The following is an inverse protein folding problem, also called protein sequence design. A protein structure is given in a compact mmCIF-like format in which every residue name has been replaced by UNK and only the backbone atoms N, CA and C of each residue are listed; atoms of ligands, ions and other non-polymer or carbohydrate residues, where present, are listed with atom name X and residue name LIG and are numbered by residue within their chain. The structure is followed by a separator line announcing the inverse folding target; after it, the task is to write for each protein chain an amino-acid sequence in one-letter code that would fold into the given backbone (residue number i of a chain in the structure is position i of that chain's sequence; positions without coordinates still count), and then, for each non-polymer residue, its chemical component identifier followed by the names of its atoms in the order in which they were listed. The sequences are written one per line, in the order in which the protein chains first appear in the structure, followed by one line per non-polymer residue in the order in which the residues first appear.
data_IF_804817814064
#
_entry.id   IF_804817814064
#
_cell.length_a   1.000
_cell.length_b   1.000
_cell.length_c   1.000
_cell.angle_alpha   90.00
_cell.angle_beta   90.00
_cell.angle_gamma   90.00
#
_symmetry.space_group_name_H-M   'P 1'
#
loop_
_entity.id
_entity.type
_entity.pdbx_description
1 polymer ?
#
# COMPACT_ATOMS: atom_id res chain seq x y z
N UNK A 1 -1.27 38.37 -17.17
CA UNK A 1 -1.47 37.99 -15.54
C UNK A 1 -2.85 38.97 -15.47
N UNK A 2 -2.90 40.26 -16.03
CA UNK A 2 -3.60 41.67 -15.75
C UNK A 2 -5.13 41.02 -16.61
N UNK A 3 -4.69 40.93 -17.66
CA UNK A 3 -5.68 40.67 -18.72
C UNK A 3 -7.45 39.71 -18.58
N UNK A 4 -6.60 38.47 -17.84
CA UNK A 4 -7.54 37.92 -17.76
C UNK A 4 -8.33 37.93 -15.79
N UNK A 5 -7.05 38.18 -15.01
CA UNK A 5 -8.04 38.85 -13.79
C UNK A 5 -9.06 39.93 -14.02
N UNK A 6 -8.73 40.43 -14.75
CA UNK A 6 -9.82 41.77 -15.30
C UNK A 6 -10.84 41.43 -15.78
N UNK A 7 -10.65 40.11 -16.42
CA UNK A 7 -12.35 39.38 -16.84
C UNK A 7 -12.61 38.76 -16.35
N UNK A 8 -12.10 38.41 -15.33
CA UNK A 8 -12.34 37.26 -14.08
C UNK A 8 -13.46 38.79 -13.45
N UNK A 9 -12.43 39.73 -12.93
CA UNK A 9 -13.11 40.67 -12.05
C UNK A 9 -14.59 41.62 -12.31
N UNK A 10 -14.26 41.46 -13.77
CA UNK A 10 -15.45 41.97 -14.81
C UNK A 10 -16.91 41.09 -14.60
N UNK A 11 -17.08 39.38 -14.38
CA UNK A 11 -17.67 38.83 -14.83
C UNK A 11 -19.18 39.66 -13.92
N UNK A 12 -20.14 39.94 -14.19
CA UNK A 12 -21.22 40.30 -13.64
C UNK A 12 -22.26 39.32 -12.99
N UNK A 13 -22.50 39.16 -11.67
CA UNK A 13 -23.57 38.63 -11.31
C UNK A 13 -24.92 38.67 -11.90
N UNK A 14 -25.69 37.78 -13.07
CA UNK A 14 -26.87 38.26 -13.62
C UNK A 14 -27.87 37.03 -13.01
N UNK A 15 -29.10 37.51 -13.02
CA UNK A 15 -30.64 36.27 -12.48
C UNK A 15 -30.74 36.05 -13.76
N UNK A 16 -30.13 36.25 -15.05
CA UNK A 16 -30.96 35.12 -16.01
C UNK A 16 -30.22 34.01 -16.46
N UNK A 17 -31.53 32.91 -15.86
CA UNK A 17 -30.21 31.61 -16.28
C UNK A 17 -29.13 30.85 -17.68
N UNK A 18 -29.65 31.73 -18.94
CA UNK A 18 -28.92 31.98 -19.62
C UNK A 18 -27.66 32.16 -20.03
N UNK A 19 -28.03 33.44 -19.10
CA UNK A 19 -26.30 34.53 -19.11
C UNK A 19 -25.82 33.89 -17.92
N UNK A 20 -26.02 33.17 -16.76
CA UNK A 20 -25.60 32.88 -15.26
C UNK A 20 -24.84 31.90 -16.36
N UNK A 21 -25.41 30.60 -17.16
CA UNK A 21 -24.70 29.62 -17.90
C UNK A 21 -23.44 30.14 -18.48
N UNK A 22 -23.79 31.09 -19.53
CA UNK A 22 -21.99 31.63 -20.08
C UNK A 22 -21.55 32.23 -19.67
N UNK A 23 -22.07 32.96 -18.54
CA UNK A 23 -21.20 33.87 -17.09
C UNK A 23 -20.24 32.49 -16.35
N UNK A 24 -20.67 31.36 -15.98
CA UNK A 24 -20.14 30.60 -15.19
C UNK A 24 -19.28 29.37 -16.40
N UNK A 25 -19.78 29.33 -17.58
CA UNK A 25 -18.61 28.66 -18.65
C UNK A 25 -17.41 29.27 -18.72
N UNK A 26 -17.97 31.07 -19.05
CA UNK A 26 -16.60 31.65 -19.08
C UNK A 26 -15.44 31.75 -18.31
N UNK A 27 -16.25 31.89 -16.90
CA UNK A 27 -15.29 31.78 -15.83
C UNK A 27 -14.20 30.49 -15.60
N UNK A 28 -15.04 29.42 -16.52
CA UNK A 28 -14.43 27.76 -15.83
C UNK A 28 -13.35 27.78 -17.34
N UNK A 29 -13.83 28.36 -18.30
CA UNK A 29 -12.79 28.39 -19.27
C UNK A 29 -11.52 29.22 -19.05
N UNK A 30 -11.56 30.53 -18.61
CA UNK A 30 -10.35 31.32 -17.76
C UNK A 30 -9.82 30.45 -16.38
N UNK A 31 -10.15 29.66 -15.68
CA UNK A 31 -9.27 28.92 -14.95
C UNK A 31 -9.15 27.65 -15.28
N UNK A 32 -9.58 27.01 -16.61
CA UNK A 32 -8.94 26.10 -17.08
C UNK A 32 -7.72 25.99 -18.42
N UNK A 33 -7.57 27.50 -18.79
CA UNK A 33 -7.08 27.68 -20.09
C UNK A 33 -4.82 27.74 -19.72
N UNK A 34 -4.53 27.76 -18.40
CA UNK A 34 -3.41 27.88 -18.16
C UNK A 34 -2.94 26.51 -17.04
N UNK A 35 -1.39 26.27 -16.67
CA UNK A 35 -0.76 25.49 -15.93
C UNK A 35 -1.34 26.30 -14.52
N UNK A 36 -1.36 27.54 -14.34
CA UNK A 36 -1.39 28.54 -13.06
C UNK A 36 -2.41 29.09 -13.22
N UNK A 37 -3.97 28.69 -12.80
CA UNK A 37 -5.02 29.00 -12.97
C UNK A 37 -5.17 30.38 -11.94
N UNK A 38 -6.00 31.69 -12.10
CA UNK A 38 -6.11 32.74 -11.72
C UNK A 38 -7.26 32.91 -10.15
N UNK A 39 -6.87 32.03 -9.36
CA UNK A 39 -7.73 31.10 -8.19
C UNK A 39 -8.35 32.13 -7.23
N UNK A 40 -7.16 33.42 -7.03
CA UNK A 40 -6.94 33.87 -6.26
C UNK A 40 -8.04 35.28 -6.79
N UNK A 41 -8.20 35.66 -7.54
CA UNK A 41 -8.99 36.91 -8.64
C UNK A 41 -10.26 36.09 -8.66
N UNK A 42 -10.51 34.78 -8.92
CA UNK A 42 -12.01 33.98 -8.51
C UNK A 42 -12.41 33.92 -7.21
N UNK A 43 -11.50 33.87 -5.95
CA UNK A 43 -12.03 33.70 -4.80
C UNK A 43 -12.49 35.50 -4.56
N UNK A 44 -11.60 36.47 -4.51
CA UNK A 44 -11.61 37.91 -4.37
C UNK A 44 -12.98 38.69 -5.05
N UNK A 45 -13.68 37.94 -6.00
CA UNK A 45 -14.49 38.24 -7.08
C UNK A 45 -16.09 37.50 -6.76
N UNK A 46 -16.10 36.69 -5.52
CA UNK A 46 -17.07 36.27 -5.26
C UNK A 46 -17.81 35.11 -6.16
N UNK A 47 -17.03 34.39 -6.47
CA UNK A 47 -17.39 33.25 -7.80
C UNK A 47 -17.72 32.32 -7.32
N UNK A 48 -17.20 31.90 -6.30
CA UNK A 48 -17.15 31.24 -5.43
C UNK A 48 -18.92 30.42 -4.37
N UNK A 49 -19.26 32.00 -4.18
CA UNK A 49 -21.07 31.96 -3.61
C UNK A 49 -21.84 31.66 -4.65
N UNK A 50 -21.23 32.51 -6.19
CA UNK A 50 -22.09 32.54 -6.95
C UNK A 50 -22.28 30.54 -7.84
N UNK A 51 -21.02 30.06 -7.43
CA UNK A 51 -21.08 28.69 -8.45
C UNK A 51 -21.61 27.60 -6.87
N UNK A 52 -21.92 28.07 -5.70
CA UNK A 52 -22.53 27.46 -4.63
C UNK A 52 -23.71 27.52 -4.81
N UNK A 53 -24.39 28.63 -5.09
CA UNK A 53 -25.32 28.89 -5.55
C UNK A 53 -25.90 27.85 -6.78
N UNK A 54 -25.38 28.39 -8.10
CA UNK A 54 -26.02 27.46 -9.12
C UNK A 54 -25.66 26.23 -9.40
N UNK A 55 -24.97 25.37 -8.23
CA UNK A 55 -24.77 24.13 -8.03
C UNK A 55 -26.03 23.95 -6.72
N UNK A 56 -26.51 24.65 -6.34
CA UNK A 56 -27.80 24.07 -5.21
C UNK A 56 -28.99 24.62 -5.96
N UNK A 57 -29.26 25.45 -6.76
CA UNK A 57 -30.04 26.17 -7.24
C UNK A 57 -30.72 26.05 -9.07
N UNK A 58 -30.27 25.45 -9.75
CA UNK A 58 -30.01 25.48 -11.30
C UNK A 58 -30.91 24.03 -11.43
N UNK A 59 -31.70 24.19 -12.27
CA UNK A 59 -32.36 22.95 -13.04
C UNK A 59 -31.57 22.85 -14.64
N UNK A 60 -30.42 23.31 -14.35
CA UNK A 60 -29.77 22.93 -15.85
C UNK A 60 -28.60 22.37 -15.46
N UNK A 61 -28.25 21.04 -15.24
CA UNK A 61 -27.30 20.18 -15.00
C UNK A 61 -26.08 20.65 -16.28
N UNK A 62 -25.92 21.43 -17.46
CA UNK A 62 -24.85 21.91 -17.65
C UNK A 62 -24.64 23.07 -17.18
N UNK A 63 -25.17 23.51 -16.60
CA UNK A 63 -24.99 25.16 -15.23
C UNK A 63 -24.42 24.22 -14.41
N UNK A 64 -24.91 23.37 -13.30
CA UNK A 64 -24.80 22.60 -12.00
C UNK A 64 -23.13 22.02 -12.76
N UNK A 65 -23.03 21.42 -14.23
CA UNK A 65 -21.55 20.76 -14.33
C UNK A 65 -20.19 21.79 -14.20
N UNK A 66 -20.57 23.14 -14.92
CA UNK A 66 -19.64 24.35 -14.79
C UNK A 66 -19.40 24.39 -13.39
N UNK A 67 -20.04 25.00 -12.67
CA UNK A 67 -19.96 25.26 -11.45
C UNK A 67 -19.44 24.55 -10.49
N UNK A 68 -19.91 22.97 -10.37
CA UNK A 68 -18.80 21.47 -9.93
C UNK A 68 -17.49 21.79 -10.45
N UNK A 69 -17.47 22.27 -11.85
CA UNK A 69 -15.75 22.34 -12.34
C UNK A 69 -15.25 23.63 -11.85
N UNK A 70 -15.69 24.19 -11.44
CA UNK A 70 -14.96 25.79 -10.86
C UNK A 70 -15.13 24.78 -9.14
N UNK A 71 -15.55 24.47 -8.81
CA UNK A 71 -15.28 24.55 -6.76
C UNK A 71 -14.26 23.38 -7.47
N UNK A 72 -14.37 22.41 -8.53
CA UNK A 72 -13.36 21.27 -8.05
C UNK A 72 -11.59 21.65 -8.44
N UNK A 73 -12.03 22.63 -9.25
CA UNK A 73 -10.83 24.29 -9.33
C UNK A 73 -9.86 24.95 -8.14
N UNK A 74 -10.98 25.05 -7.81
CA UNK A 74 -10.58 26.09 -6.60
C UNK A 74 -10.13 24.70 -5.36
N UNK A 75 -11.21 24.16 -5.12
CA UNK A 75 -10.63 23.04 -4.30
C UNK A 75 -9.31 22.45 -4.16
N UNK A 76 -8.81 22.32 -5.65
CA UNK A 76 -7.34 21.54 -5.58
C UNK A 76 -6.52 22.84 -5.67
N UNK A 77 -6.65 23.97 -5.53
CA UNK A 77 -5.65 24.82 -4.99
C UNK A 77 -4.57 24.64 -3.90
N UNK A 78 -4.08 25.32 -3.12
CA UNK A 78 -3.25 25.44 -1.82
C UNK A 78 -4.40 25.50 -1.01
N UNK A 79 -4.20 25.32 0.34
CA UNK A 79 -5.21 25.22 1.35
C UNK A 79 -6.20 26.62 1.32
N UNK A 80 -6.18 27.23 1.00
CA UNK A 80 -6.69 28.87 0.87
C UNK A 80 -8.23 28.08 0.23
N UNK A 81 -8.05 27.39 -1.27
CA UNK A 81 -9.34 26.86 -1.70
C UNK A 81 -10.05 26.22 -1.32
N UNK A 82 -9.96 25.18 -0.57
CA UNK A 82 -10.88 24.27 0.58
C UNK A 82 -11.42 25.02 1.08
N UNK A 83 -10.78 25.86 1.90
CA UNK A 83 -11.00 26.85 3.35
C UNK A 83 -12.11 27.72 2.82
N UNK A 84 -12.12 28.62 1.41
CA UNK A 84 -12.58 29.36 1.19
C UNK A 84 -14.34 28.68 0.72
N UNK A 85 -14.44 27.49 0.02
CA UNK A 85 -15.12 26.89 0.06
C UNK A 85 -16.20 26.08 1.14
N UNK A 86 -15.21 25.87 2.34
CA UNK A 86 -15.76 25.27 3.52
C UNK A 86 -16.44 26.50 4.74
N UNK A 87 -15.94 27.91 4.39
CA UNK A 87 -16.17 28.73 4.51
C UNK A 87 -17.82 29.29 3.86
N UNK A 88 -17.64 29.29 3.44
CA UNK A 88 -19.38 29.64 2.15
C UNK A 88 -19.72 28.78 2.25
N UNK A 89 -19.99 27.70 2.99
CA UNK A 89 -21.15 26.26 3.31
C UNK A 89 -21.33 25.51 2.01
N UNK A 90 -19.96 25.29 1.53
CA UNK A 90 -20.31 24.48 0.32
C UNK A 90 -20.04 23.04 0.08
N UNK A 91 -19.86 22.58 1.12
CA UNK A 91 -20.14 21.07 1.64
C UNK A 91 -21.23 20.54 1.51
N UNK A 92 -22.42 21.05 2.35
CA UNK A 92 -23.53 20.46 1.97
C UNK A 92 -24.02 20.22 0.92
N UNK A 93 -23.53 21.39 0.06
CA UNK A 93 -24.40 21.63 -1.14
C UNK A 93 -23.84 20.27 -2.17
N UNK A 94 -22.51 20.53 -2.10
CA UNK A 94 -21.24 19.38 -2.84
C UNK A 94 -21.91 18.29 -2.49
N UNK A 95 -22.24 17.67 -0.92
CA UNK A 95 -22.49 16.17 -0.46
C UNK A 95 -24.27 15.90 -1.20
N UNK A 96 -24.69 16.98 -1.50
CA UNK A 96 -26.25 16.87 -1.72
C UNK A 96 -26.29 16.29 -3.05
N UNK A 97 -25.27 16.97 -4.39
CA UNK A 97 -24.99 16.94 -5.79
C UNK A 97 -24.01 15.95 -5.57
N UNK A 98 -23.55 15.07 -4.57
CA UNK A 98 -22.98 13.74 -5.16
C UNK A 98 -24.58 12.41 -5.63
N UNK A 99 -25.19 13.00 -5.35
CA UNK A 99 -26.24 11.54 -6.00
C UNK A 99 -27.42 12.08 -6.61
N UNK A 100 -26.66 13.21 -7.58
CA UNK A 100 -26.82 13.58 -8.82
C UNK A 100 -27.18 12.21 -10.20
N UNK A 101 -28.17 12.95 -10.73
CA UNK A 101 -28.39 11.50 -12.06
C UNK A 101 -27.52 11.64 -12.84
N UNK A 102 -26.70 12.78 -13.33
CA UNK A 102 -25.78 13.58 -14.15
C UNK A 102 -24.49 13.25 -13.68
N UNK A 103 -23.85 12.44 -14.55
CA UNK A 103 -22.71 11.77 -14.37
C UNK A 103 -21.50 12.88 -14.00
N UNK A 104 -21.35 13.72 -15.62
CA UNK A 104 -20.98 14.66 -15.50
C UNK A 104 -20.74 15.79 -13.97
N UNK A 105 -21.73 15.70 -13.59
CA UNK A 105 -21.48 16.33 -12.92
C UNK A 105 -21.50 16.11 -11.11
N UNK A 106 -21.75 14.47 -11.12
CA UNK A 106 -21.79 13.90 -9.79
C UNK A 106 -19.87 13.98 -9.96
N UNK A 107 -18.81 13.63 -10.87
CA UNK A 107 -17.62 13.35 -11.29
C UNK A 107 -17.03 14.64 -10.70
N UNK A 108 -17.34 16.02 -10.81
CA UNK A 108 -16.72 17.23 -10.52
C UNK A 108 -17.14 17.71 -8.86
N UNK A 109 -18.06 17.16 -8.59
CA UNK A 109 -18.35 17.42 -6.96
C UNK A 109 -17.73 16.41 -6.55
N UNK A 110 -17.73 14.59 -6.78
CA UNK A 110 -16.63 13.69 -5.92
C UNK A 110 -15.23 14.16 -6.08
N UNK A 111 -15.08 15.16 -6.87
CA UNK A 111 -13.46 15.39 -7.35
C UNK A 111 -13.08 16.58 -6.52
N UNK A 112 -13.99 17.17 -6.25
CA UNK A 112 -13.71 18.73 -5.24
C UNK A 112 -14.40 18.38 -3.67
N UNK A 113 -15.01 17.34 -3.79
CA UNK A 113 -14.72 16.99 -2.33
C UNK A 113 -13.70 15.84 -1.76
N UNK A 114 -13.03 15.41 -2.79
CA UNK A 114 -11.86 14.53 -2.67
C UNK A 114 -10.73 15.62 -2.19
N UNK A 115 -10.47 16.57 -2.73
CA UNK A 115 -9.38 17.32 -2.51
C UNK A 115 -9.93 18.46 -1.19
N UNK A 116 -11.27 18.54 -1.19
CA UNK A 116 -11.00 18.81 0.40
C UNK A 116 -11.19 17.80 1.53
N UNK A 117 -11.38 16.91 1.36
CA UNK A 117 -11.44 15.82 2.30
C UNK A 117 -9.35 15.62 2.38
N UNK A 118 -9.01 15.69 1.41
CA UNK A 118 -7.37 15.45 1.25
C UNK A 118 -6.78 16.89 2.11
N UNK A 119 -6.93 18.02 2.40
CA UNK A 119 -6.88 19.24 2.91
C UNK A 119 -6.65 18.90 3.93
N UNK A 120 -6.96 18.82 5.08
CA UNK A 120 -7.15 18.64 6.62
C UNK A 120 -8.37 17.13 7.15
N UNK A 121 -8.21 17.05 7.76
CA UNK A 121 -8.90 15.74 8.75
C UNK A 121 -10.45 16.78 9.17
N UNK A 122 -10.70 18.13 9.25
CA UNK A 122 -11.60 18.19 10.18
C UNK A 122 -12.79 18.65 8.71
N UNK A 123 -11.91 18.71 7.90
CA UNK A 123 -13.11 19.27 6.64
C UNK A 123 -13.30 17.58 6.28
N UNK A 124 -12.48 16.51 6.53
CA UNK A 124 -12.93 15.31 6.05
C UNK A 124 -14.31 14.74 7.00
N UNK A 125 -13.87 15.28 7.91
CA UNK A 125 -15.12 15.06 9.41
C UNK A 125 -16.21 15.66 8.78
N UNK A 126 -16.08 16.66 8.72
CA UNK A 126 -17.61 17.73 8.13
C UNK A 126 -18.13 16.83 6.96
N UNK A 127 -17.41 16.58 6.03
CA UNK A 127 -17.91 15.74 5.03
C UNK A 127 -18.43 14.46 5.32
N UNK A 128 -18.18 13.60 5.65
CA UNK A 128 -18.75 12.66 6.92
C UNK A 128 -20.20 13.08 7.55
N UNK A 129 -19.97 14.17 8.29
CA UNK A 129 -21.06 14.75 9.19
C UNK A 129 -22.43 15.62 8.74
N UNK A 130 -21.62 15.53 7.35
CA UNK A 130 -23.20 16.17 5.99
C UNK A 130 -23.49 14.87 5.01
N UNK A 131 -23.09 13.69 6.20
CA UNK A 131 -24.06 12.31 5.25
C UNK A 131 -23.60 11.80 3.93
N UNK A 132 -22.31 12.33 3.68
CA UNK A 132 -21.40 11.85 2.54
C UNK A 132 -21.76 10.28 2.29
N UNK A 133 -21.63 9.24 3.62
CA UNK A 133 -21.95 8.03 3.51
C UNK A 133 -23.32 7.19 2.56
N UNK A 134 -24.58 8.46 3.04
CA UNK A 134 -25.72 8.28 2.42
C UNK A 134 -25.83 8.46 0.96
N UNK A 135 -24.74 8.83 0.47
CA UNK A 135 -24.60 9.91 -1.30
C UNK A 135 -24.00 8.35 -1.89
N UNK A 136 -22.93 8.00 -1.27
CA UNK A 136 -22.14 6.34 -2.20
C UNK A 136 -23.00 5.60 -2.46
N UNK A 137 -24.29 5.07 -2.30
CA UNK A 137 -25.08 4.22 -3.30
C UNK A 137 -25.44 4.94 -4.32
N UNK A 138 -25.47 5.87 -4.67
CA UNK A 138 -26.05 6.71 -6.15
C UNK A 138 -24.55 6.76 -7.08
N UNK A 139 -23.71 7.51 -5.90
CA UNK A 139 -22.13 7.64 -6.81
C UNK A 139 -21.70 6.73 -7.24
N UNK A 140 -21.54 5.64 -6.32
CA UNK A 140 -20.35 4.50 -6.23
C UNK A 140 -21.29 3.26 -7.11
N UNK A 141 -22.34 3.64 -7.54
CA UNK A 141 -23.34 2.66 -8.45
C UNK A 141 -22.28 1.89 -9.72
N UNK A 142 -21.65 0.51 -9.96
CA UNK A 142 -20.60 -0.30 -10.68
C UNK A 142 -21.07 0.40 -12.58
N UNK A 143 -22.08 0.51 -12.57
CA UNK A 143 -22.98 1.07 -14.16
C UNK A 143 -22.40 2.36 -14.45
N UNK A 144 -21.71 3.38 -13.55
CA UNK A 144 -21.53 4.60 -13.92
C UNK A 144 -20.36 4.60 -14.61
N UNK A 145 -20.59 5.54 -15.49
CA UNK A 145 -18.78 6.00 -16.40
C UNK A 145 -18.06 6.05 -15.77
N UNK A 146 -16.81 5.60 -16.30
CA UNK A 146 -15.80 5.19 -15.60
C UNK A 146 -15.24 6.80 -15.24
N UNK A 147 -15.07 7.64 -15.43
CA UNK A 147 -14.80 9.32 -15.20
C UNK A 147 -15.27 9.38 -13.88
N UNK A 148 -16.56 9.04 -13.66
CA UNK A 148 -17.19 9.18 -12.48
C UNK A 148 -16.77 8.24 -11.38
N UNK A 149 -16.89 7.22 -11.86
CA UNK A 149 -15.65 6.31 -10.68
C UNK A 149 -15.04 6.48 -10.23
N UNK A 150 -14.09 7.22 -11.09
CA UNK A 150 -12.63 7.85 -10.83
C UNK A 150 -12.57 8.67 -9.84
N UNK A 151 -13.29 9.71 -9.76
CA UNK A 151 -14.18 10.90 -9.26
C UNK A 151 -14.09 10.49 -7.62
N UNK A 152 -14.81 9.11 -7.65
CA UNK A 152 -15.57 8.40 -6.20
C UNK A 152 -14.75 7.46 -6.10
N UNK A 153 -13.73 7.06 -6.61
CA UNK A 153 -12.69 6.87 -5.60
C UNK A 153 -11.22 7.32 -5.35
N UNK A 154 -11.26 8.42 -5.77
CA UNK A 154 -10.70 9.49 -5.01
C UNK A 154 -10.83 9.77 -4.36
N UNK A 155 -12.63 10.16 -4.07
CA UNK A 155 -13.08 10.96 -3.08
C UNK A 155 -13.10 9.35 -1.45
N UNK A 156 -12.89 8.47 -2.10
CA UNK A 156 -13.12 7.42 -0.72
C UNK A 156 -11.58 6.94 -0.25
N UNK A 157 -11.22 7.27 -1.48
CA UNK A 157 -9.42 7.18 -0.92
C UNK A 157 -9.26 8.27 0.20
N UNK A 158 -9.39 9.68 0.05
CA UNK A 158 -8.95 10.91 0.83
C UNK A 158 -9.44 10.80 2.15
N UNK A 159 -11.69 10.12 2.13
CA UNK A 159 -12.14 10.08 3.06
C UNK A 159 -11.29 9.00 4.14
N UNK A 160 -10.26 7.60 3.19
CA UNK A 160 -9.64 7.02 4.59
C UNK A 160 -8.05 7.43 4.64
N UNK A 161 -7.63 8.48 3.65
CA UNK A 161 -6.15 8.33 4.19
C UNK A 161 -5.76 9.16 5.56
N UNK A 162 -6.63 9.62 6.64
CA UNK A 162 -5.79 9.47 7.92
C UNK A 162 -5.96 8.47 8.80
N UNK A 163 -5.37 8.40 9.67
CA UNK A 163 -5.07 7.51 10.87
C UNK A 163 -7.13 6.57 10.70
N UNK A 164 -7.32 5.41 11.24
CA UNK A 164 -8.03 4.63 11.09
C UNK A 164 -8.46 4.54 12.69
N UNK A 165 -7.75 5.24 13.67
CA UNK A 165 -8.03 5.66 15.17
C UNK A 165 -9.26 6.94 15.33
N UNK A 166 -9.24 7.80 13.86
CA UNK A 166 -10.07 8.90 13.90
C UNK A 166 -11.53 8.39 13.17
N UNK A 167 -11.26 7.51 12.30
CA UNK A 167 -12.37 6.83 11.36
C UNK A 167 -13.40 6.24 12.62
N UNK A 168 -14.79 6.37 12.27
CA UNK A 168 -15.69 5.09 12.80
C UNK A 168 -15.51 4.30 12.07
N UNK A 169 -15.93 2.45 12.62
CA UNK A 169 -15.62 1.71 12.15
C UNK A 169 -16.67 1.37 10.71
N UNK A 170 -17.98 1.53 11.40
CA UNK A 170 -19.25 1.43 10.53
C UNK A 170 -19.04 2.37 9.24
N UNK A 171 -18.15 3.53 9.16
CA UNK A 171 -18.02 4.39 7.98
C UNK A 171 -16.60 3.34 7.16
N UNK A 172 -15.98 2.68 7.71
CA UNK A 172 -14.74 1.61 7.09
C UNK A 172 -15.29 1.20 6.32
N UNK A 173 -16.29 -0.82 6.76
CA UNK A 173 -16.81 -1.07 6.92
C UNK A 173 -17.95 -1.09 5.46
N UNK A 174 -18.83 0.45 5.55
CA UNK A 174 -19.42 0.73 4.48
C UNK A 174 -18.62 1.01 3.10
N UNK A 175 -17.34 1.85 3.64
CA UNK A 175 -16.81 1.70 2.33
C UNK A 175 -15.88 1.09 1.71
N UNK A 176 -15.66 -0.52 2.83
CA UNK A 176 -14.85 -1.37 2.23
C UNK A 176 -16.02 -2.29 0.98
N UNK A 177 -17.15 -2.45 1.29
CA UNK A 177 -18.35 -2.95 0.42
C UNK A 177 -17.91 -2.05 -0.95
N UNK A 178 -17.75 -1.14 -1.30
CA UNK A 178 -18.16 -0.19 -2.60
C UNK A 178 -16.74 -0.13 -3.15
N UNK A 179 -15.26 -0.14 -1.94
CA UNK A 179 -13.99 -0.43 -2.57
C UNK A 179 -13.99 -2.03 -3.45
N UNK A 180 -14.45 -3.13 -2.96
CA UNK A 180 -14.96 -4.48 -3.32
C UNK A 180 -15.67 -4.59 -4.83
N UNK A 181 -16.81 -4.22 -4.66
CA UNK A 181 -17.62 -3.77 -6.05
C UNK A 181 -17.10 -3.54 -6.80
N UNK A 182 -16.09 -1.87 -6.80
CA UNK A 182 -15.61 -1.26 -7.77
C UNK A 182 -13.93 -1.87 -7.89
N UNK A 183 -13.55 -2.62 -6.95
CA UNK A 183 -12.41 -2.95 -7.77
C UNK A 183 -12.28 -4.10 -9.32
N UNK A 184 -13.71 -4.84 -9.10
CA UNK A 184 -14.01 -5.92 -9.85
C UNK A 184 -13.80 -5.10 -11.64
N UNK A 185 -13.89 -3.66 -11.61
CA UNK A 185 -13.78 -3.03 -12.94
C UNK A 185 -12.48 -2.59 -13.02
N UNK A 186 -12.05 -3.29 -14.72
CA UNK A 186 -10.61 -3.34 -14.47
C UNK A 186 -10.30 -2.14 -15.16
N UNK A 187 -10.65 -0.72 -14.64
CA UNK A 187 -10.17 0.58 -15.08
C UNK A 187 -9.01 1.28 -14.20
N UNK A 188 -7.96 1.32 -14.71
CA UNK A 188 -6.51 1.13 -14.26
C UNK A 188 -6.72 2.46 -13.01
N UNK A 189 -6.94 3.39 -12.97
CA UNK A 189 -7.37 4.96 -12.35
C UNK A 189 -8.26 4.96 -11.35
N UNK A 190 -9.24 4.08 -11.64
CA UNK A 190 -10.18 3.84 -9.99
C UNK A 190 -9.62 2.55 -9.38
N UNK A 191 -8.83 1.31 -10.01
CA UNK A 191 -8.09 0.46 -9.29
C UNK A 191 -6.86 1.12 -8.28
N UNK A 192 -6.03 2.07 -8.98
CA UNK A 192 -4.78 2.79 -8.42
C UNK A 192 -5.37 3.42 -7.08
N UNK A 193 -6.70 3.98 -7.09
CA UNK A 193 -6.89 4.74 -6.17
C UNK A 193 -7.66 4.40 -5.19
N UNK A 194 -8.36 2.95 -5.53
CA UNK A 194 -8.94 2.08 -4.72
C UNK A 194 -7.90 1.12 -3.89
N UNK A 195 -6.76 0.96 -4.33
CA UNK A 195 -5.49 0.21 -3.67
C UNK A 195 -5.02 1.29 -3.13
N UNK A 196 -5.03 2.25 -3.06
CA UNK A 196 -4.43 3.21 -2.29
C UNK A 196 -5.38 3.39 -0.66
N UNK A 197 -7.07 3.32 -1.32
CA UNK A 197 -7.85 3.53 -0.08
C UNK A 197 -7.59 2.05 0.22
N UNK A 198 -7.49 0.86 0.07
CA UNK A 198 -7.41 -0.49 0.65
C UNK A 198 -6.00 -0.48 1.91
N UNK A 199 -4.39 0.43 1.38
CA UNK A 199 -3.62 0.47 1.73
C UNK A 199 -4.04 1.66 3.16
N UNK A 200 -4.82 2.74 3.33
CA UNK A 200 -5.14 3.62 4.25
C UNK A 200 -6.03 2.19 5.39
N UNK A 201 -6.64 1.65 4.93
CA UNK A 201 -8.06 0.90 5.68
C UNK A 201 -6.91 0.09 6.68
N UNK A 202 -6.13 -0.73 5.97
CA UNK A 202 -5.13 -1.95 6.66
C UNK A 202 -3.56 -1.04 7.43
N UNK A 203 -3.64 0.18 7.22
CA UNK A 203 -2.18 0.36 8.04
C UNK A 203 -2.62 0.53 9.63
N UNK A 204 -2.03 -0.34 10.40
CA UNK A 204 -1.98 -0.91 11.62
C UNK A 204 -1.78 -0.02 12.77
N UNK A 205 -3.38 0.40 13.59
CA UNK A 205 -3.18 0.48 15.17
C UNK A 205 -4.49 -0.13 15.38
N UNK A 206 -5.39 -0.51 14.85
CA UNK A 206 -6.48 -1.33 15.54
C UNK A 206 -6.93 -2.58 14.16
N UNK A 207 -6.98 -3.88 15.22
CA UNK A 207 -6.86 -5.15 14.26
C UNK A 207 -8.47 -5.34 13.79
N UNK A 208 -9.64 -4.55 13.85
CA UNK A 208 -10.68 -4.59 13.29
C UNK A 208 -10.92 -4.39 12.21
N UNK A 209 -10.09 -3.19 11.75
CA UNK A 209 -10.02 -2.93 9.84
C UNK A 209 -9.04 -4.17 9.48
N UNK A 210 -8.42 -4.62 9.83
CA UNK A 210 -7.77 -6.04 9.00
C UNK A 210 -8.83 -6.41 9.25
N UNK A 211 -9.75 -7.24 10.13
CA UNK A 211 -10.52 -8.06 10.06
C UNK A 211 -11.49 -7.44 9.31
N UNK A 212 -12.15 -6.69 8.98
CA UNK A 212 -13.18 -5.71 7.87
C UNK A 212 -12.52 -6.43 6.62
N UNK A 213 -11.20 -5.85 6.41
CA UNK A 213 -10.30 -6.04 4.92
C UNK A 213 -10.90 -8.07 4.77
N UNK A 214 -10.38 -8.55 5.75
CA UNK A 214 -10.45 -10.15 5.78
C UNK A 214 -12.36 -10.28 5.19
N UNK A 215 -12.82 -10.02 6.16
CA UNK A 215 -14.74 -10.51 6.10
C UNK A 215 -15.51 -9.96 5.14
N UNK A 216 -15.27 -8.78 4.53
CA UNK A 216 -15.66 -8.78 3.05
C UNK A 216 -14.92 -8.61 1.98
N UNK A 217 -14.30 -9.69 1.58
CA UNK A 217 -13.54 -9.86 0.46
C UNK A 217 -12.47 -9.07 -0.09
N UNK A 218 -11.99 -8.21 0.78
CA UNK A 218 -10.88 -6.74 0.23
C UNK A 218 -9.85 -7.56 -0.08
N UNK A 219 -9.37 -8.90 0.69
CA UNK A 219 -8.23 -8.96 0.59
C UNK A 219 -7.80 -9.78 -0.79
N UNK A 220 -8.66 -10.53 -1.41
CA UNK A 220 -9.11 -11.50 -3.17
C UNK A 220 -8.80 -10.46 -3.69
N UNK A 221 -9.81 -9.07 -3.78
CA UNK A 221 -9.56 -8.18 -4.76
C UNK A 221 -8.27 -7.66 -4.91
N UNK A 222 -7.52 -7.51 -3.64
CA UNK A 222 -6.33 -6.64 -3.53
C UNK A 222 -4.98 -7.35 -3.94
N UNK A 223 -5.12 -9.06 -3.77
CA UNK A 223 -4.42 -9.66 -4.18
C UNK A 223 -4.46 -10.29 -6.02
N UNK A 224 -5.39 -10.26 -6.79
CA UNK A 224 -5.15 -9.90 -7.92
C UNK A 224 -5.10 -8.85 -8.68
N UNK A 225 -4.46 -7.57 -8.14
CA UNK A 225 -4.05 -6.36 -8.07
C UNK A 225 -2.19 -6.34 -8.43
N UNK A 226 -1.78 -7.29 -7.88
CA UNK A 226 -0.41 -7.40 -7.58
C UNK A 226 0.17 -7.77 -9.14
N UNK A 227 -0.95 -8.40 -10.07
CA UNK A 227 -0.50 -8.70 -11.37
C UNK A 227 -0.74 -7.91 -12.41
N UNK A 228 -1.94 -6.95 -11.76
CA UNK A 228 -1.52 -5.78 -12.79
C UNK A 228 -0.54 -5.10 -13.31
N UNK A 229 -0.32 -5.10 -14.84
CA UNK A 229 0.73 -4.50 -15.43
C UNK A 229 0.59 -2.94 -15.18
N UNK A 230 0.83 -2.07 -14.02
CA UNK A 230 1.07 -1.18 -13.33
C UNK A 230 1.76 -1.30 -12.08
N UNK A 231 2.81 -0.49 -12.08
CA UNK A 231 3.85 -0.30 -10.60
C UNK A 231 2.85 0.23 -10.15
N UNK A 232 2.15 1.12 -9.95
CA UNK A 232 1.55 2.44 -8.44
C UNK A 232 0.56 1.08 -7.78
N UNK A 233 -0.52 0.56 -9.05
CA UNK A 233 -1.31 -0.44 -8.47
C UNK A 233 -0.77 -1.31 -7.85
N UNK A 234 0.88 -1.89 -8.33
CA UNK A 234 1.08 -3.41 -7.61
C UNK A 234 1.86 -2.53 -6.23
N UNK A 235 2.78 -1.44 -6.51
CA UNK A 235 3.12 -0.95 -5.09
C UNK A 235 1.88 -0.74 -4.03
N UNK A 236 0.42 -0.15 -4.38
CA UNK A 236 0.30 -0.25 -3.22
C UNK A 236 -0.56 -1.64 -3.07
N UNK A 237 -1.16 -2.57 -3.81
CA UNK A 237 -1.51 -4.11 -3.34
C UNK A 237 -0.52 -4.50 -2.64
N UNK A 238 0.89 -4.52 -2.66
CA UNK A 238 2.20 -5.37 -2.00
C UNK A 238 1.81 -4.49 -0.43
N UNK A 239 1.10 -3.44 -0.68
CA UNK A 239 1.33 -2.87 0.80
C UNK A 239 0.80 -3.05 1.79
N UNK A 240 -0.50 -3.33 0.40
CA UNK A 240 -1.53 -3.93 1.87
C UNK A 240 -1.14 -5.44 2.14
N UNK A 241 -1.00 -5.96 1.92
CA UNK A 241 -0.48 -7.46 1.83
C UNK A 241 0.68 -7.55 2.79
N UNK A 242 1.65 -6.15 2.87
CA UNK A 242 2.63 -6.12 3.93
C UNK A 242 2.01 -5.55 5.29
N UNK A 243 0.74 -5.04 5.18
CA UNK A 243 0.26 -4.82 6.49
C UNK A 243 -0.57 -5.28 7.13
N UNK A 244 -0.98 -6.57 6.45
CA UNK A 244 -2.18 -7.26 7.06
C UNK A 244 -0.80 -8.48 7.53
N UNK A 245 0.03 -9.12 6.52
CA UNK A 245 1.21 -9.78 7.05
C UNK A 245 2.31 -9.59 8.60
N UNK A 246 2.36 -8.08 8.78
CA UNK A 246 2.85 -7.46 9.64
C UNK A 246 2.30 -7.68 11.18
N UNK A 247 0.76 -8.39 10.96
CA UNK A 247 -0.22 -7.77 12.04
C UNK A 247 0.60 -9.15 13.48
N UNK A 248 0.59 -8.94 14.84
CA UNK A 248 0.78 -10.10 15.40
C UNK A 248 0.19 -11.17 15.49
N UNK A 249 -1.04 -11.30 14.52
CA UNK A 249 -1.94 -12.30 14.75
C UNK A 249 -2.10 -13.12 13.70
N UNK A 250 -1.23 -14.28 13.67
CA UNK A 250 -1.02 -15.31 12.67
C UNK A 250 -2.58 -15.06 11.52
N UNK A 251 -4.05 -15.21 12.18
CA UNK A 251 -5.10 -15.25 11.72
C UNK A 251 -5.16 -14.48 10.21
N UNK A 252 -4.54 -13.07 10.20
CA UNK A 252 -4.37 -11.97 8.97
C UNK A 252 -3.48 -12.68 7.92
N UNK A 253 -2.07 -13.37 8.57
CA UNK A 253 -1.12 -14.45 7.54
C UNK A 253 -1.93 -15.34 7.01
N UNK A 254 -3.00 -15.96 7.80
CA UNK A 254 -3.32 -16.80 6.90
C UNK A 254 -4.61 -17.03 6.30
N UNK A 255 -5.01 -15.55 6.30
CA UNK A 255 -6.11 -15.21 5.52
C UNK A 255 -5.83 -14.36 4.20
N UNK A 256 -4.69 -14.19 3.97
CA UNK A 256 -3.67 -14.35 2.64
C UNK A 256 -3.21 -15.04 2.01
N UNK A 257 -3.15 -16.06 2.73
CA UNK A 257 -2.47 -16.98 2.33
C UNK A 257 -3.82 -17.75 1.60
N UNK A 258 -4.91 -18.10 2.34
CA UNK A 258 -6.28 -18.49 1.75
C UNK A 258 -6.20 -17.43 0.36
N UNK A 259 -5.93 -16.09 0.06
CA UNK A 259 -6.14 -15.33 -0.93
C UNK A 259 -5.30 -16.04 -2.07
N UNK A 260 -4.32 -16.38 -1.65
CA UNK A 260 -3.06 -17.15 -3.02
C UNK A 260 -2.58 -16.26 -3.25
N UNK A 261 -2.16 -14.94 -1.84
CA UNK A 261 -0.82 -13.72 -2.09
C UNK A 261 0.03 -14.38 -2.61
N UNK A 262 0.65 -15.74 -2.25
CA UNK A 262 2.27 -16.57 -2.51
C UNK A 262 2.05 -16.77 -4.04
N UNK A 263 0.67 -17.05 -4.90
CA UNK A 263 0.76 -17.39 -6.24
C UNK A 263 1.42 -16.51 -7.33
N UNK A 264 1.50 -14.63 -6.82
CA UNK A 264 2.07 -13.64 -7.15
C UNK A 264 3.49 -13.44 -7.05
N UNK A 265 4.55 -14.08 -5.96
CA UNK A 265 5.46 -13.20 -5.30
C UNK A 265 6.61 -13.67 -6.57
N UNK A 266 6.65 -14.59 -7.18
CA UNK A 266 7.89 -14.73 -8.15
C UNK A 266 7.59 -13.71 -9.09
N UNK A 267 6.71 -13.52 -9.76
CA UNK A 267 6.26 -12.57 -10.59
C UNK A 267 6.78 -11.07 -10.31
N UNK A 268 6.39 -10.74 -9.03
CA UNK A 268 6.79 -9.38 -8.48
C UNK A 268 8.24 -9.18 -8.15
N UNK A 269 9.18 -10.41 -7.54
CA UNK A 269 10.43 -10.32 -7.41
C UNK A 269 11.57 -10.17 -8.48
N UNK A 270 11.02 -10.66 -10.11
CA UNK A 270 11.48 -10.24 -10.65
C UNK A 270 11.48 -8.89 -11.62
N UNK A 271 10.57 -8.07 -10.77
CA UNK A 271 10.49 -7.02 -11.47
C UNK A 271 11.58 -5.93 -11.28
N UNK A 272 12.00 -4.45 -11.94
CA UNK A 272 12.76 -3.92 -11.79
C UNK A 272 12.76 -2.89 -10.57
N UNK A 273 11.75 -2.59 -10.07
CA UNK A 273 11.40 -1.61 -9.23
C UNK A 273 11.63 -2.52 -7.56
N UNK A 274 12.56 -1.85 -7.56
CA UNK A 274 13.46 -2.19 -5.87
C UNK A 274 12.09 -2.17 -4.90
N UNK A 275 11.78 -1.06 -4.97
CA UNK A 275 10.18 -0.88 -3.80
C UNK A 275 9.45 -1.93 -4.09
N UNK A 276 8.90 -2.52 -5.03
CA UNK A 276 8.38 -4.24 -4.89
C UNK A 276 9.10 -5.61 -4.70
N UNK A 277 10.10 -5.51 -5.38
CA UNK A 277 10.90 -6.63 -4.71
C UNK A 277 11.24 -6.16 -2.93
N UNK A 278 11.69 -5.34 -2.42
CA UNK A 278 11.82 -5.11 -1.08
C UNK A 278 10.05 -5.55 -0.30
N UNK A 279 9.28 -4.76 -0.47
CA UNK A 279 7.90 -5.03 0.00
C UNK A 279 7.55 -6.65 -0.20
N UNK A 280 7.87 -7.01 -1.15
CA UNK A 280 7.67 -8.37 -1.17
C UNK A 280 8.22 -9.46 -0.36
N UNK A 281 9.60 -9.03 -0.37
CA UNK A 281 10.50 -10.20 0.81
C UNK A 281 10.40 -9.73 1.78
N UNK A 282 9.26 -8.49 2.13
CA UNK A 282 9.01 -8.26 3.75
C UNK A 282 8.02 -9.19 3.61
N UNK A 283 7.16 -9.04 3.27
CA UNK A 283 5.79 -10.04 3.11
C UNK A 283 6.00 -11.38 3.73
N UNK A 284 6.93 -11.70 2.44
CA UNK A 284 7.41 -13.12 3.07
C UNK A 284 8.30 -13.54 4.00
N UNK A 285 9.35 -12.22 4.74
CA UNK A 285 9.36 -12.44 5.95
C UNK A 285 9.13 -12.60 7.19
N UNK A 286 7.59 -11.90 6.97
CA UNK A 286 6.33 -11.92 7.57
C UNK A 286 5.49 -13.29 7.76
N UNK A 287 5.30 -14.27 6.60
CA UNK A 287 5.25 -14.98 6.20
C UNK A 287 5.93 -16.26 7.73
N UNK A 288 7.27 -15.72 7.21
CA UNK A 288 8.16 -16.68 7.75
C UNK A 288 8.40 -16.78 9.33
N UNK A 289 7.62 -15.91 9.72
CA UNK A 289 7.91 -16.05 11.36
C UNK A 289 6.05 -16.66 11.88
N UNK A 290 5.18 -17.17 10.65
CA UNK A 290 4.37 -18.20 11.30
C UNK A 290 4.53 -19.51 11.54
N UNK A 291 3.43 -20.06 11.71
CA UNK A 291 3.32 -21.47 12.57
C UNK A 291 4.33 -22.72 11.47
N UNK A 292 4.81 -23.71 11.68
CA UNK A 292 5.39 -24.61 10.48
C UNK A 292 3.96 -24.88 9.56
N UNK A 293 2.54 -24.69 9.45
CA UNK A 293 2.04 -25.03 8.43
C UNK A 293 2.07 -23.51 7.88
N UNK A 294 2.11 -22.39 8.06
CA UNK A 294 2.50 -21.00 7.32
C UNK A 294 3.94 -21.48 6.40
N UNK A 295 4.68 -21.37 7.16
CA UNK A 295 6.28 -21.71 6.74
C UNK A 295 6.26 -22.69 5.56
N UNK A 296 5.59 -23.62 5.34
CA UNK A 296 5.28 -24.45 5.13
C UNK A 296 4.67 -24.36 3.52
N UNK A 297 3.81 -23.20 3.57
CA UNK A 297 3.65 -22.58 2.26
C UNK A 297 4.16 -22.07 1.41
N UNK A 298 5.53 -21.36 1.84
CA UNK A 298 6.89 -21.19 1.21
C UNK A 298 7.66 -22.00 0.05
N UNK A 299 7.60 -23.30 0.69
CA UNK A 299 8.43 -24.25 0.19
C UNK A 299 7.46 -25.06 -0.87
N UNK A 300 6.02 -25.09 -0.37
CA UNK A 300 5.49 -25.50 -1.46
C UNK A 300 5.07 -25.08 -2.53
N UNK A 301 4.99 -23.33 -2.44
CA UNK A 301 5.23 -22.62 -3.90
C UNK A 301 6.85 -22.19 -4.74
N UNK A 302 7.71 -23.04 -4.17
CA UNK A 302 8.71 -22.38 -4.59
C UNK A 302 9.86 -21.54 -4.78
N UNK A 303 9.42 -20.48 -3.52
CA UNK A 303 9.93 -18.62 -3.80
C UNK A 303 10.98 -19.00 -3.19
N UNK A 304 11.79 -19.95 -2.47
CA UNK A 304 12.60 -19.47 -1.43
C UNK A 304 14.10 -19.27 -2.64
N UNK A 305 14.05 -20.43 -3.73
CA UNK A 305 15.03 -20.33 -4.70
C UNK A 305 15.39 -18.51 -5.05
N UNK A 306 14.10 -18.08 -5.69
CA UNK A 306 14.15 -16.72 -6.33
C UNK A 306 14.10 -15.94 -5.24
N UNK A 307 14.14 -15.97 -4.11
CA UNK A 307 14.65 -14.92 -2.80
C UNK A 307 15.61 -15.19 -2.65
N UNK A 308 16.56 -16.19 -2.78
CA UNK A 308 17.98 -16.68 -2.66
C UNK A 308 18.96 -15.90 -3.42
N UNK A 309 18.27 -15.78 -4.64
CA UNK A 309 18.92 -15.07 -5.91
C UNK A 309 19.59 -13.31 -5.27
N UNK A 310 18.24 -13.01 -4.66
CA UNK A 310 18.22 -11.77 -4.41
C UNK A 310 19.46 -11.48 -3.55
N UNK A 311 20.36 -12.38 -2.66
CA UNK A 311 21.15 -11.97 -2.13
C UNK A 311 22.48 -11.12 -2.88
N UNK A 312 22.31 -11.20 -4.07
CA UNK A 312 23.44 -10.50 -4.97
C UNK A 312 22.75 -8.77 -5.21
N UNK A 313 21.73 -8.63 -4.79
CA UNK A 313 21.12 -7.49 -4.98
C UNK A 313 22.27 -6.43 -4.61
N UNK A 314 22.30 -5.41 -5.49
CA UNK A 314 23.24 -3.92 -5.39
C UNK A 314 22.26 -3.43 -4.24
N UNK A 315 21.09 -3.28 -3.58
CA UNK A 315 20.30 -2.41 -2.53
C UNK A 315 20.38 -3.44 -1.38
N UNK A 316 21.09 -2.47 -0.51
CA UNK A 316 21.51 -3.49 0.78
C UNK A 316 20.34 -3.73 1.87
N UNK A 317 19.27 -3.18 1.50
CA UNK A 317 18.12 -2.97 2.40
C UNK A 317 17.32 -4.37 1.60
N UNK A 318 17.76 -4.65 0.93
CA UNK A 318 16.67 -6.39 -0.19
C UNK A 318 17.89 -7.00 0.79
N UNK A 319 18.78 -7.06 0.32
CA UNK A 319 20.17 -8.20 1.26
C UNK A 319 19.90 -8.08 2.88
N UNK A 320 19.66 -7.15 3.45
CA UNK A 320 18.97 -7.39 4.75
C UNK A 320 17.84 -7.98 5.44
N UNK A 321 16.78 -7.67 4.56
CA UNK A 321 15.55 -8.22 4.27
C UNK A 321 16.05 -9.81 3.96
N UNK A 322 16.35 -10.63 2.99
CA UNK A 322 16.85 -11.53 3.19
C UNK A 322 17.09 -12.61 4.12
N UNK A 323 17.91 -11.68 4.74
CA UNK A 323 18.63 -12.59 5.75
C UNK A 323 17.53 -12.39 6.99
N UNK A 324 16.54 -11.23 7.37
CA UNK A 324 15.32 -11.44 7.82
C UNK A 324 14.94 -12.74 7.32
N UNK A 325 14.60 -13.41 6.43
CA UNK A 325 13.35 -14.25 5.48
C UNK A 325 14.18 -15.65 6.42
N UNK A 326 15.57 -15.84 6.24
CA UNK A 326 16.08 -16.93 6.74
C UNK A 326 16.02 -17.09 8.01
N UNK A 327 16.54 -15.76 8.95
CA UNK A 327 16.38 -16.07 10.15
C UNK A 327 14.80 -16.34 10.70
N UNK A 328 13.89 -15.92 10.13
CA UNK A 328 12.39 -16.31 10.97
C UNK A 328 11.93 -17.18 10.14
N UNK A 329 12.71 -17.71 8.53
CA UNK A 329 12.18 -19.20 8.72
C UNK A 329 12.78 -20.02 9.62
N UNK A 330 14.07 -20.05 9.95
CA UNK A 330 14.91 -21.11 10.29
C UNK A 330 14.03 -21.10 12.23
N UNK A 331 14.23 -20.00 12.68
CA UNK A 331 13.71 -19.88 14.10
C UNK A 331 11.77 -20.89 14.21
N UNK A 332 12.33 -22.00 14.80
CA UNK A 332 10.99 -22.64 15.00
C UNK A 332 10.17 -23.41 13.81
N UNK A 333 11.14 -24.11 12.98
CA UNK A 333 10.78 -24.80 11.80
C UNK A 333 10.88 -26.56 12.02
N UNK A 334 10.17 -26.88 11.59
CA UNK A 334 10.07 -28.23 11.77
C UNK A 334 11.38 -28.95 11.15
N UNK A 335 11.93 -30.26 11.58
CA UNK A 335 13.15 -30.58 11.34
C UNK A 335 12.70 -31.05 9.44
N UNK A 336 11.91 -31.34 8.84
CA UNK A 336 11.53 -31.85 7.34
C UNK A 336 11.61 -30.32 6.68
N UNK A 337 10.96 -29.37 7.39
CA UNK A 337 11.18 -27.85 6.91
C UNK A 337 12.26 -27.86 6.67
N UNK A 338 13.67 -28.06 7.78
CA UNK A 338 15.26 -27.43 7.37
C UNK A 338 15.92 -28.84 6.88
N UNK A 339 15.11 -29.80 6.36
CA UNK A 339 15.94 -30.36 5.54
C UNK A 339 15.60 -30.09 3.75
N UNK A 340 14.17 -29.58 4.04
CA UNK A 340 13.85 -29.00 2.22
C UNK A 340 14.47 -27.62 2.26
N UNK A 341 14.66 -26.66 3.55
CA UNK A 341 16.02 -25.84 3.00
C UNK A 341 17.59 -25.76 2.83
N UNK A 342 17.90 -27.31 3.36
CA UNK A 342 19.19 -27.89 2.86
C UNK A 342 19.31 -28.22 1.35
N UNK A 343 18.14 -28.74 0.73
CA UNK A 343 18.01 -29.21 -0.09
C UNK A 343 17.80 -28.03 -1.47
N UNK A 344 17.02 -26.90 -0.68
CA UNK A 344 17.14 -25.80 -1.48
C UNK A 344 18.46 -25.15 -1.70
N UNK A 345 19.41 -25.43 -0.71
CA UNK A 345 20.69 -24.45 -1.04
C UNK A 345 20.64 -23.12 0.08
N UNK A 346 20.36 -23.59 1.29
CA UNK A 346 20.30 -22.52 2.03
C UNK A 346 22.11 -22.45 2.72
N UNK A 347 22.51 -23.50 2.91
CA UNK A 347 24.02 -23.72 3.06
C UNK A 347 24.75 -22.87 2.30
N UNK A 348 24.43 -22.90 0.93
CA UNK A 348 25.41 -22.05 0.21
C UNK A 348 24.94 -20.43 0.62
N UNK A 349 23.50 -20.31 0.73
CA UNK A 349 23.37 -18.97 0.60
C UNK A 349 23.91 -18.24 2.28
N UNK A 350 23.80 -19.41 3.29
CA UNK A 350 24.18 -18.39 4.70
C UNK A 350 25.27 -17.81 4.49
N UNK A 351 26.52 -18.93 3.80
CA UNK A 351 28.08 -19.15 2.96
C UNK A 351 27.74 -17.64 2.31
N UNK A 352 27.30 -17.38 1.53
CA UNK A 352 27.23 -16.38 0.55
C UNK A 352 27.35 -14.72 1.56
N UNK A 353 26.10 -14.79 2.55
CA UNK A 353 25.53 -14.13 3.22
C UNK A 353 27.25 -13.69 4.06
N UNK A 354 27.64 -14.62 4.70
CA UNK A 354 29.08 -14.17 5.65
C UNK A 354 29.78 -13.63 4.89
N UNK A 355 30.18 -13.73 3.32
CA UNK A 355 30.97 -12.86 2.85
C UNK A 355 30.47 -11.38 2.47
N UNK A 356 29.41 -11.00 2.74
CA UNK A 356 28.98 -9.77 3.30
C UNK A 356 29.64 -9.06 4.24
N UNK A 357 30.34 -7.52 3.73
CA UNK A 357 31.23 -7.12 4.81
C UNK A 357 30.34 -6.19 5.16
N UNK A 358 29.20 -6.49 6.22
CA UNK A 358 27.78 -5.64 7.06
C UNK A 358 27.89 -6.58 8.40
N UNK A 359 28.12 -6.04 9.65
CA UNK A 359 28.47 -6.70 10.40
C UNK A 359 26.71 -7.27 10.98
N UNK A 360 25.49 -6.71 10.76
CA UNK A 360 24.08 -7.14 10.90
C UNK A 360 23.66 -8.35 10.07
N UNK A 361 24.17 -8.42 8.89
CA UNK A 361 24.30 -9.42 8.09
C UNK A 361 25.00 -10.69 7.96
N UNK A 362 26.18 -10.34 8.60
CA UNK A 362 27.38 -11.37 9.54
C UNK A 362 26.48 -12.27 10.37
N UNK A 363 25.91 -11.28 11.59
CA UNK A 363 25.59 -11.67 12.56
C UNK A 363 24.06 -12.69 12.68
N UNK A 364 23.55 -11.68 12.02
CA UNK A 364 21.94 -13.34 11.08
C UNK A 364 22.33 -14.18 10.84
N UNK A 365 23.68 -14.01 10.11
CA UNK A 365 23.88 -15.55 8.99
C UNK A 365 24.42 -16.36 10.01
N UNK A 366 25.28 -15.98 11.13
CA UNK A 366 26.11 -17.17 11.89
C UNK A 366 24.96 -17.99 13.18
N UNK A 367 23.79 -16.86 13.34
CA UNK A 367 22.94 -16.90 14.11
C UNK A 367 21.85 -18.03 13.14
N UNK A 368 21.52 -17.64 12.53
CA UNK A 368 20.39 -18.77 11.30
C UNK A 368 21.80 -19.61 10.70
N UNK A 369 23.01 -19.80 10.93
CA UNK A 369 23.76 -21.34 10.54
C UNK A 369 23.58 -22.57 12.11
N UNK A 370 23.64 -21.64 13.41
CA UNK A 370 23.82 -21.98 14.79
C UNK A 370 22.47 -22.69 15.01
N UNK A 371 21.40 -22.06 14.41
CA UNK A 371 19.84 -22.63 14.24
C UNK A 371 19.65 -23.66 13.72
N UNK A 372 20.09 -23.24 12.53
CA UNK A 372 19.50 -24.71 11.27
C UNK A 372 21.10 -25.91 11.94
N UNK A 373 21.58 -25.96 12.61
CA UNK A 373 22.51 -27.34 12.94
C UNK A 373 21.85 -27.58 14.20
N UNK A 374 21.68 -26.63 15.15
CA UNK A 374 20.95 -27.03 16.48
C UNK A 374 19.37 -27.63 16.64
N UNK A 375 18.85 -26.91 15.42
CA UNK A 375 17.45 -27.09 15.22
C UNK A 375 17.34 -28.92 14.25
N UNK A 376 17.92 -29.50 14.21
CA UNK A 376 18.34 -30.53 13.05
C UNK A 376 18.35 -31.40 14.47
N UNK A 377 17.63 -32.46 14.44
CA UNK A 377 17.83 -34.06 15.21
C UNK A 377 18.69 -34.88 14.93
N UNK A 378 18.23 -35.75 13.56
CA UNK A 378 19.31 -36.09 12.87
C UNK A 378 20.43 -35.60 12.74
N UNK A 379 21.71 -36.93 13.33
CA UNK A 379 22.98 -36.67 13.42
C UNK A 379 23.47 -36.60 11.93
N UNK A 380 23.13 -37.72 10.92
CA UNK A 380 23.28 -37.77 9.50
C UNK A 380 23.29 -36.57 9.03
N UNK A 381 22.21 -36.08 9.23
CA UNK A 381 21.65 -34.68 8.23
C UNK A 381 22.85 -33.59 8.98
N UNK A 382 22.87 -33.58 9.89
CA UNK A 382 23.45 -32.58 10.66
C UNK A 382 25.27 -32.44 10.29
N UNK A 383 25.79 -33.73 10.21
CA UNK A 383 27.10 -33.98 9.50
C UNK A 383 26.87 -33.68 8.36
N UNK A 384 25.93 -33.60 7.25
CA UNK A 384 25.90 -33.44 6.23
C UNK A 384 25.77 -31.55 5.91
N UNK A 385 25.05 -30.93 6.73
CA UNK A 385 25.20 -29.73 6.97
C UNK A 385 26.43 -29.24 7.07
N UNK A 386 27.36 -29.35 8.01
CA UNK A 386 28.77 -29.39 8.35
C UNK A 386 29.40 -29.53 7.60
N UNK A 387 29.63 -30.77 6.81
CA UNK A 387 30.46 -31.00 5.72
C UNK A 387 30.13 -30.33 4.61
N UNK A 388 28.76 -30.10 4.20
CA UNK A 388 28.54 -29.22 2.94
C UNK A 388 29.12 -27.62 3.42
N UNK A 389 29.17 -27.26 4.42
CA UNK A 389 29.70 -25.81 4.75
C UNK A 389 31.09 -26.18 4.86
N UNK A 390 31.47 -26.91 5.60
CA UNK A 390 33.37 -26.74 5.11
C UNK A 390 33.86 -26.84 3.90
N UNK A 391 33.25 -27.69 2.81
CA UNK A 391 33.58 -27.88 1.79
C UNK A 391 33.74 -27.17 1.00
N UNK A 392 32.54 -26.06 1.08
CA UNK A 392 32.83 -24.48 0.73
C UNK A 392 33.49 -23.03 0.83
N UNK A 393 34.29 -23.85 1.99
CA UNK A 393 34.94 -22.89 2.62
C UNK A 393 34.71 -22.26 4.03
N UNK A 394 33.45 -22.91 4.50
CA UNK A 394 32.73 -22.14 5.78
C UNK A 394 33.90 -22.01 6.92
N UNK A 395 34.17 -22.98 7.07
CA UNK A 395 35.00 -23.21 8.60
C UNK A 395 36.40 -22.19 8.28
N UNK A 396 37.09 -21.63 7.22
CA UNK A 396 37.70 -20.90 7.07
C UNK A 396 37.32 -19.21 7.37
N UNK A 397 36.05 -19.55 6.71
CA UNK A 397 35.53 -18.23 7.29
C UNK A 397 35.14 -17.61 8.34
N UNK A 398 34.93 -19.08 9.12
CA UNK A 398 34.56 -19.05 10.94
C UNK A 398 35.84 -18.79 11.35
N UNK A 399 37.15 -19.36 10.64
CA UNK A 399 38.62 -19.07 11.78
C UNK A 399 38.83 -17.36 11.09
N UNK A 400 38.74 -16.77 10.23
CA UNK A 400 38.89 -15.14 9.92
C UNK A 400 37.99 -14.24 10.94
N UNK A 401 36.74 -14.94 11.20
CA UNK A 401 36.05 -14.20 12.20
C UNK A 401 36.52 -13.88 13.54
N UNK A 402 37.19 -15.25 14.15
CA UNK A 402 37.65 -15.51 15.50
C UNK A 402 38.74 -13.84 15.50
N UNK A 403 38.95 -13.00 14.27
CA UNK A 403 40.29 -11.93 14.62
C UNK A 403 39.18 -11.06 14.21
N UNK A 404 37.88 -10.99 13.96
CA UNK A 404 36.88 -9.67 14.30
C UNK A 404 37.02 -8.81 15.61
N UNK A 405 37.17 -7.01 14.84
CA UNK A 405 37.06 -6.41 16.15
C UNK A 405 35.53 -6.16 16.80
N UNK A 406 34.70 -7.45 16.59
CA UNK A 406 33.62 -7.25 16.87
C UNK A 406 33.32 -8.60 17.81
N UNK A 407 33.49 -8.40 19.37
CA UNK A 407 32.95 -9.59 20.24
C UNK A 407 32.40 -10.63 19.73
N UNK A 408 30.55 -10.01 19.63
CA UNK A 408 29.61 -10.81 19.42
C UNK A 408 29.87 -11.89 17.87
N UNK A 409 30.55 -11.42 16.90
CA UNK A 409 30.57 -12.18 15.78
C UNK A 409 31.86 -12.68 16.42
N UNK A 410 32.76 -12.61 17.08
CA UNK A 410 34.04 -13.62 17.47
C UNK A 410 33.28 -15.06 18.55
N UNK A 411 32.95 -14.25 19.30
CA UNK A 411 31.83 -15.42 20.32
C UNK A 411 30.91 -16.72 19.77
N UNK A 412 30.42 -15.82 18.78
CA UNK A 412 29.45 -16.85 17.48
C UNK A 412 29.83 -17.38 16.59
N UNK A 413 31.18 -17.19 15.91
CA UNK A 413 32.09 -18.27 15.45
C UNK A 413 32.88 -18.94 16.25
N UNK A 414 33.13 -18.98 17.53
CA UNK A 414 34.41 -19.63 18.37
C UNK A 414 32.94 -20.77 18.85
N UNK A 415 31.53 -20.46 19.05
CA UNK A 415 30.48 -21.42 19.50
C UNK A 415 30.33 -22.55 18.06
N UNK A 416 29.99 -22.11 17.19
CA UNK A 416 29.34 -22.95 15.74
C UNK A 416 31.03 -23.64 15.22
N UNK A 417 32.09 -23.52 15.89
CA UNK A 417 33.35 -23.77 15.21
C UNK A 417 33.00 -25.06 16.66
N UNK A 418 33.24 -25.14 17.82
CA UNK A 418 32.78 -25.90 18.51
C UNK A 418 31.68 -26.74 18.76
N UNK A 419 30.76 -26.49 18.20
CA UNK A 419 29.26 -27.34 17.59
C UNK A 419 29.93 -28.45 16.51
N UNK A 420 30.59 -27.68 15.62
CA UNK A 420 30.78 -29.12 14.43
C UNK A 420 32.38 -29.59 14.78
N UNK A 421 33.08 -29.21 15.40
CA UNK A 421 33.83 -29.79 16.30
C UNK A 421 33.51 -31.12 16.66
N UNK A 422 32.41 -31.37 17.69
CA UNK A 422 32.21 -31.92 18.45
C UNK A 422 30.69 -32.58 17.80
N UNK A 423 30.54 -32.77 16.35
CA UNK A 423 29.51 -33.38 15.68
C UNK A 423 30.31 -33.88 14.22
N UNK A 424 31.97 -33.64 14.40
CA UNK A 424 33.12 -34.67 13.84
C UNK A 424 33.50 -35.59 14.76
N UNK A 425 33.75 -35.29 16.11
CA UNK A 425 33.85 -36.20 16.96
C UNK A 425 32.83 -37.25 17.31
N UNK A 426 31.94 -37.31 17.28
CA UNK A 426 30.89 -38.30 17.32
C UNK A 426 31.01 -38.96 16.30
N UNK A 427 30.65 -38.62 14.94
CA UNK A 427 30.62 -39.47 13.52
C UNK A 427 32.11 -40.33 13.48
N UNK A 428 33.29 -39.97 14.18
CA UNK A 428 34.66 -40.72 14.11
C UNK A 428 34.65 -41.67 14.66
N UNK A 429 34.11 -41.80 15.79
CA UNK A 429 33.30 -43.47 16.62
C UNK A 429 33.12 -44.41 15.88
#
# INVERSE_FOLDING_TARGET
MEDEEEKISTLGVTADPAAVYDVVQHARQLLTARSNPPVEAAIRVGLVDKTIECLRESDSSKTQHEAAWILSIIASSDSRGPKVIVNADGIPVLVNNLSTEYPNVCEKVALALAFIAGDCIDYRNKIIDCGVMTKFDAAADVNKPAYQLESVAKLINKVLSYPSSQLPLEIAKKLTVYIVELLDKEILTVQSSLAGAAYYLTRNDNPSYLQVAVTLGLLEKVVKLLSRNDLNVQKAAIRVCQNVSSSDYSRFTQALIDCNAQDHFELLLKTKDVYIILDTIKVISNIATGSINIKQVLLDVKILPTVFEQIRNPDMHIVKEICWVIDNFITGAAEDQLQQLCEIGIVDLLYSSLLIKNHMIIRHSLAALLNLIEGTLDDDMKLSICTDFDDIGGLIRLEIFLRSESDEIRIMATTILHVIQDIYGQNQQ
#
